data_IF_745450925144
#
_entry.id   IF_745450925144
#
_cell.length_a   1.000
_cell.length_b   1.000
_cell.length_c   1.000
_cell.angle_alpha   90.00
_cell.angle_beta   90.00
_cell.angle_gamma   90.00
#
_symmetry.space_group_name_H-M   'P 1'
#
loop_
_entity.id
_entity.type
_entity.pdbx_description
1 polymer ?
#
# COMPACT_ATOMS: atom_id res chain seq x y z
N UNK A 1 -49.61 13.09 38.86
CA UNK A 1 -49.84 13.98 39.76
C UNK A 1 -48.40 15.30 38.55
N UNK A 2 -49.01 15.92 37.88
CA UNK A 2 -50.25 16.88 38.31
C UNK A 2 -50.48 17.49 36.21
N UNK A 3 -51.14 16.96 35.58
CA UNK A 3 -52.85 17.42 35.55
C UNK A 3 -52.80 18.95 34.91
N UNK A 4 -53.19 19.06 34.02
CA UNK A 4 -54.11 20.18 33.13
C UNK A 4 -53.95 20.13 31.81
N UNK A 5 -54.97 19.16 31.03
CA UNK A 5 -56.50 19.69 31.30
C UNK A 5 -56.58 21.20 30.59
N UNK A 6 -57.42 21.37 29.02
CA UNK A 6 -58.90 21.34 28.79
C UNK A 6 -58.64 21.35 27.00
N UNK A 7 -59.10 20.89 26.00
CA UNK A 7 -60.48 20.74 25.81
C UNK A 7 -61.08 21.49 24.68
N UNK A 8 -61.84 21.07 23.52
CA UNK A 8 -63.01 21.59 23.22
C UNK A 8 -63.01 21.33 21.41
N UNK A 9 -64.00 20.22 21.39
CA UNK A 9 -64.11 20.02 19.71
C UNK A 9 -65.68 21.18 19.50
N UNK A 10 -65.68 21.48 18.52
CA UNK A 10 -66.94 20.32 17.42
C UNK A 10 -66.83 20.53 16.47
N UNK A 11 -67.10 19.06 15.72
CA UNK A 11 -68.11 19.01 14.31
C UNK A 11 -68.86 20.48 13.54
N UNK A 12 -68.66 20.66 12.60
CA UNK A 12 -69.89 21.05 11.77
C UNK A 12 -69.83 21.27 10.20
N UNK A 13 -69.84 20.13 9.54
CA UNK A 13 -70.74 20.34 8.05
C UNK A 13 -70.88 21.64 7.58
N UNK A 14 -70.95 21.99 6.62
CA UNK A 14 -72.61 21.92 5.51
C UNK A 14 -72.19 21.71 4.59
N UNK A 15 -73.42 21.08 3.91
CA UNK A 15 -73.64 20.61 2.35
C UNK A 15 -73.90 21.68 1.48
N UNK A 16 -73.28 21.61 0.14
CA UNK A 16 -73.86 21.64 -1.25
C UNK A 16 -74.58 23.13 -1.59
N UNK A 17 -73.56 24.04 -2.76
CA UNK A 17 -74.82 24.75 -3.71
C UNK A 17 -73.33 24.24 -5.33
N UNK A 18 -74.04 23.43 -6.29
CA UNK A 18 -73.76 22.85 -7.33
C UNK A 18 -73.48 24.82 -8.37
N UNK A 19 -73.03 25.11 -8.99
CA UNK A 19 -73.00 25.39 -10.44
C UNK A 19 -71.97 26.33 -10.74
N UNK A 20 -71.03 25.76 -11.89
CA UNK A 20 -70.35 26.81 -13.30
C UNK A 20 -69.90 25.20 -13.71
N UNK A 21 -70.37 24.71 -14.59
CA UNK A 21 -69.31 24.15 -15.74
C UNK A 21 -69.09 25.53 -16.56
N UNK A 22 -67.60 25.26 -16.35
CA UNK A 22 -66.73 25.59 -17.90
C UNK A 22 -66.12 24.72 -18.69
N UNK A 23 -66.80 23.93 -19.63
CA UNK A 23 -65.60 22.67 -20.20
C UNK A 23 -64.65 23.78 -20.60
N UNK A 24 -63.17 23.76 -20.34
CA UNK A 24 -62.06 23.80 -20.39
C UNK A 24 -61.06 22.68 -20.11
N UNK A 25 -61.89 21.31 -20.91
CA UNK A 25 -61.05 20.03 -21.35
C UNK A 25 -60.74 20.40 -23.00
N UNK A 26 -59.37 20.34 -22.96
CA UNK A 26 -58.47 19.44 -23.63
C UNK A 26 -57.37 20.24 -23.62
N UNK A 27 -56.39 21.42 -23.34
CA UNK A 27 -55.41 21.76 -23.35
C UNK A 27 -54.48 21.08 -22.05
N UNK A 28 -55.21 20.83 -20.89
CA UNK A 28 -54.63 20.83 -19.71
C UNK A 28 -53.82 19.76 -19.27
N UNK A 29 -53.86 18.16 -19.88
CA UNK A 29 -53.09 17.73 -20.05
C UNK A 29 -51.96 17.15 -20.96
N UNK A 30 -52.64 17.83 -21.93
CA UNK A 30 -51.14 18.49 -22.97
C UNK A 30 -49.76 18.76 -22.48
N UNK A 31 -49.99 19.92 -21.77
CA UNK A 31 -49.20 20.88 -20.83
C UNK A 31 -48.46 20.59 -19.96
N UNK A 32 -49.32 19.14 -19.02
CA UNK A 32 -48.90 18.63 -17.61
C UNK A 32 -47.96 17.81 -18.40
N UNK A 33 -47.92 17.13 -19.51
CA UNK A 33 -47.19 15.91 -20.26
C UNK A 33 -45.99 16.50 -20.76
N UNK A 34 -46.45 17.15 -21.16
CA UNK A 34 -44.98 18.38 -21.80
C UNK A 34 -44.08 18.64 -20.84
N UNK A 35 -44.61 19.47 -19.55
CA UNK A 35 -43.96 19.81 -18.65
C UNK A 35 -43.09 18.94 -17.50
N UNK A 36 -43.69 17.42 -17.47
CA UNK A 36 -43.10 16.21 -16.86
C UNK A 36 -41.66 15.59 -18.33
N UNK A 37 -42.07 15.80 -19.24
CA UNK A 37 -40.68 15.47 -20.13
C UNK A 37 -39.75 15.80 -20.49
N UNK A 38 -40.15 17.49 -20.20
CA UNK A 38 -38.69 18.62 -19.97
C UNK A 38 -38.17 18.32 -18.95
N UNK A 39 -39.00 18.10 -18.03
CA UNK A 39 -37.87 17.56 -16.51
C UNK A 39 -37.51 16.49 -16.20
N UNK A 40 -37.77 15.57 -17.05
CA UNK A 40 -37.22 14.40 -17.23
C UNK A 40 -35.89 14.80 -18.40
N UNK A 41 -36.27 15.17 -19.67
CA UNK A 41 -34.89 15.57 -20.39
C UNK A 41 -33.75 16.08 -19.18
N UNK A 42 -34.32 17.56 -18.63
CA UNK A 42 -33.14 18.25 -17.71
C UNK A 42 -32.38 16.85 -16.96
N UNK A 43 -33.30 16.65 -16.32
CA UNK A 43 -32.70 15.62 -15.23
C UNK A 43 -31.79 14.64 -16.24
N UNK A 44 -32.20 13.79 -16.96
CA UNK A 44 -31.06 12.85 -18.26
C UNK A 44 -29.93 13.40 -18.30
N UNK A 45 -30.02 14.74 -18.38
CA UNK A 45 -28.58 15.97 -18.98
C UNK A 45 -27.86 15.56 -17.50
N UNK A 46 -28.33 15.88 -16.67
CA UNK A 46 -27.66 16.09 -15.28
C UNK A 46 -26.91 15.08 -14.74
N UNK A 47 -27.93 13.91 -15.26
CA UNK A 47 -27.15 12.11 -14.83
C UNK A 47 -26.27 12.00 -16.11
N UNK A 48 -25.81 12.31 -17.20
CA UNK A 48 -25.35 12.63 -18.25
C UNK A 48 -24.07 13.43 -17.65
N UNK A 49 -23.86 14.00 -17.42
CA UNK A 49 -22.82 15.11 -16.50
C UNK A 49 -22.28 14.27 -15.77
N UNK A 50 -23.20 13.89 -14.20
CA UNK A 50 -22.85 13.18 -13.51
C UNK A 50 -21.77 12.25 -13.63
N UNK A 51 -22.26 11.19 -14.48
CA UNK A 51 -21.48 9.85 -15.40
C UNK A 51 -20.42 10.63 -15.87
N UNK A 52 -20.26 11.40 -16.63
CA UNK A 52 -18.92 11.87 -17.45
C UNK A 52 -18.06 12.20 -16.47
N UNK A 53 -18.34 13.46 -15.43
CA UNK A 53 -17.30 13.70 -14.29
C UNK A 53 -17.08 12.70 -13.50
N UNK A 54 -18.10 11.47 -12.95
CA UNK A 54 -17.31 10.15 -12.31
C UNK A 54 -16.55 9.85 -13.48
N UNK A 55 -16.38 9.55 -14.39
CA UNK A 55 -15.35 8.92 -15.75
C UNK A 55 -14.28 9.37 -15.25
N UNK A 56 -14.45 11.00 -15.75
CA UNK A 56 -12.96 11.87 -15.62
C UNK A 56 -12.08 11.55 -14.24
N UNK A 57 -12.72 11.68 -13.19
CA UNK A 57 -12.70 11.18 -11.95
C UNK A 57 -12.13 9.93 -12.10
N UNK A 58 -12.36 9.24 -12.46
CA UNK A 58 -11.65 7.62 -12.31
C UNK A 58 -10.65 7.52 -13.07
N UNK A 59 -10.33 7.98 -14.21
CA UNK A 59 -9.42 8.13 -15.21
C UNK A 59 -8.00 9.46 -14.23
N UNK A 60 -8.20 10.43 -13.20
CA UNK A 60 -7.66 10.88 -12.19
C UNK A 60 -7.38 10.23 -11.03
N UNK A 61 -8.15 9.19 -10.44
CA UNK A 61 -7.58 8.05 -10.07
C UNK A 61 -6.69 6.94 -10.57
N UNK A 62 -6.79 6.80 -11.45
CA UNK A 62 -5.63 5.59 -12.38
C UNK A 62 -4.69 6.24 -12.83
N UNK A 63 -4.64 7.33 -12.79
CA UNK A 63 -3.32 8.03 -12.83
C UNK A 63 -2.67 8.18 -11.62
N UNK A 64 -3.21 8.88 -10.39
CA UNK A 64 -2.24 8.85 -8.77
C UNK A 64 -2.16 7.53 -8.62
N UNK A 65 -3.02 6.06 -9.30
CA UNK A 65 -2.29 4.85 -8.77
C UNK A 65 -1.12 4.56 -9.56
N UNK A 66 -1.34 4.64 -10.25
CA UNK A 66 0.28 5.11 -11.17
C UNK A 66 1.50 5.16 -10.58
N UNK A 67 1.00 6.64 -10.40
CA UNK A 67 2.26 7.43 -9.85
C UNK A 67 2.77 6.89 -8.52
N UNK A 68 1.54 6.63 -7.86
CA UNK A 68 2.02 5.87 -6.31
C UNK A 68 2.93 4.89 -6.61
N UNK A 69 2.33 3.73 -7.53
CA UNK A 69 3.43 2.84 -7.63
C UNK A 69 4.34 2.81 -8.40
N UNK A 70 4.82 3.75 -8.87
CA UNK A 70 6.27 4.09 -9.40
C UNK A 70 6.57 4.59 -8.29
N UNK A 71 6.80 5.27 -7.31
CA UNK A 71 7.22 5.70 -5.75
C UNK A 71 7.32 4.56 -5.51
N UNK A 72 6.46 3.74 -5.21
CA UNK A 72 6.77 2.76 -4.44
C UNK A 72 8.28 2.09 -4.96
N UNK A 73 8.17 1.12 -6.37
CA UNK A 73 9.20 0.50 -6.88
C UNK A 73 10.51 1.89 -6.44
N UNK A 74 10.65 2.54 -6.46
CA UNK A 74 11.44 3.87 -6.08
C UNK A 74 11.99 3.56 -5.26
N UNK A 75 11.37 3.68 -4.18
CA UNK A 75 11.48 3.56 -2.48
C UNK A 75 12.30 1.79 -2.22
N UNK A 76 11.51 0.90 -2.96
CA UNK A 76 11.98 -0.33 -3.02
C UNK A 76 13.39 -0.21 -3.86
N UNK A 77 13.54 0.00 -4.39
CA UNK A 77 14.61 0.06 -4.71
C UNK A 77 16.16 0.85 -3.90
N UNK A 78 15.57 2.12 -3.63
CA UNK A 78 16.40 2.59 -2.82
C UNK A 78 16.68 1.68 -1.33
N UNK A 79 15.58 0.80 -0.67
CA UNK A 79 15.63 0.02 0.29
C UNK A 79 16.66 -1.42 -0.21
N UNK A 80 16.95 -1.52 -1.03
CA UNK A 80 17.53 -2.78 -1.18
C UNK A 80 18.74 -2.50 -1.62
N UNK A 81 19.32 -0.84 -2.05
CA UNK A 81 20.47 -0.20 -1.69
C UNK A 81 21.12 -0.27 -0.51
N UNK A 82 20.16 0.51 0.45
CA UNK A 82 20.38 0.43 1.47
C UNK A 82 20.79 -1.34 2.55
N UNK A 83 19.96 -1.70 1.97
CA UNK A 83 20.13 -3.45 2.78
C UNK A 83 21.45 -3.74 2.33
N UNK A 84 21.60 -3.30 0.64
CA UNK A 84 22.93 -3.98 0.71
C UNK A 84 24.24 -3.14 1.13
N UNK A 85 24.27 -2.06 1.58
CA UNK A 85 25.43 -1.27 2.24
C UNK A 85 25.50 -2.07 3.53
N UNK A 86 23.96 -1.98 4.32
CA UNK A 86 24.02 -2.96 5.53
C UNK A 86 24.67 -4.52 5.65
N UNK A 87 24.37 -5.23 4.56
CA UNK A 87 25.41 -6.12 4.07
C UNK A 87 27.15 -5.64 4.24
N UNK A 88 27.45 -5.04 3.51
CA UNK A 88 28.43 -4.68 3.30
C UNK A 88 29.64 -4.39 4.41
N UNK A 89 28.46 -3.44 5.44
CA UNK A 89 28.99 -3.09 6.54
C UNK A 89 29.35 -4.47 7.71
N UNK A 90 28.35 -4.96 7.75
CA UNK A 90 28.51 -6.00 8.43
C UNK A 90 29.86 -7.14 7.65
N UNK A 91 29.87 -7.87 6.92
CA UNK A 91 31.00 -7.71 6.33
C UNK A 91 32.88 -7.55 6.92
N UNK A 92 32.45 -6.32 6.46
CA UNK A 92 33.50 -5.54 7.49
C UNK A 92 33.61 -5.53 8.86
N UNK A 93 32.49 -5.56 9.64
CA UNK A 93 32.81 -5.75 10.87
C UNK A 93 32.99 -7.17 11.55
N UNK A 94 32.85 -7.67 10.47
CA UNK A 94 33.03 -9.43 11.27
C UNK A 94 34.37 -10.27 10.88
N UNK A 95 34.91 -9.41 9.64
CA UNK A 95 36.34 -9.27 8.88
C UNK A 95 37.11 -8.15 9.85
N UNK A 96 36.38 -7.46 10.84
CA UNK A 96 37.69 -6.41 11.59
C UNK A 96 37.50 -6.73 13.28
N UNK A 97 35.87 -7.80 13.68
CA UNK A 97 35.66 -8.39 14.85
C UNK A 97 36.80 -9.49 14.94
N UNK A 98 37.04 -10.18 13.60
CA UNK A 98 37.97 -11.05 14.10
C UNK A 98 39.34 -10.51 14.59
N UNK A 99 39.91 -9.81 14.17
CA UNK A 99 40.94 -8.96 14.13
C UNK A 99 41.33 -8.52 15.50
N UNK A 100 39.78 -7.89 15.60
CA UNK A 100 39.95 -7.25 17.40
C UNK A 100 40.11 -7.83 18.44
N UNK A 101 39.39 -9.26 18.48
CA UNK A 101 39.22 -10.26 19.59
C UNK A 101 40.70 -11.08 19.76
N UNK A 102 41.21 -11.05 18.36
CA UNK A 102 42.78 -11.33 18.06
C UNK A 102 44.09 -10.81 19.07
N UNK A 103 43.62 -8.96 18.86
CA UNK A 103 44.56 -8.26 19.30
C UNK A 103 44.36 -8.31 20.57
N UNK A 104 42.78 -8.17 21.02
CA UNK A 104 42.59 -7.97 22.56
C UNK A 104 43.37 -9.55 23.18
N UNK A 105 42.96 -10.51 22.61
CA UNK A 105 43.73 -11.78 23.48
C UNK A 105 45.36 -11.92 23.30
N UNK A 106 45.97 -11.39 22.49
CA UNK A 106 47.48 -11.02 22.46
C UNK A 106 47.95 -9.65 23.53
N UNK A 107 47.32 -8.77 23.17
CA UNK A 107 47.50 -7.52 24.52
C UNK A 107 47.39 -8.26 26.17
N UNK A 108 46.27 -8.50 26.27
CA UNK A 108 45.86 -9.57 27.46
C UNK A 108 46.99 -10.38 27.96
N UNK A 109 47.59 -10.98 26.85
CA UNK A 109 48.76 -12.15 26.78
C UNK A 109 49.88 -11.66 27.62
N UNK A 110 50.20 -10.37 26.39
CA UNK A 110 51.64 -9.61 26.69
C UNK A 110 51.26 -9.09 27.92
N UNK A 111 50.26 -8.68 28.72
CA UNK A 111 50.32 -7.83 29.90
C UNK A 111 50.30 -9.10 30.96
N UNK A 112 50.08 -10.21 30.62
CA UNK A 112 50.30 -11.12 31.48
C UNK A 112 51.85 -11.27 31.98
N UNK A 113 52.60 -11.50 30.19
CA UNK A 113 54.20 -11.63 29.86
C UNK A 113 54.76 -10.70 31.13
N UNK A 114 54.44 -9.50 31.23
CA UNK A 114 55.13 -8.25 31.49
C UNK A 114 54.75 -8.00 33.35
N UNK A 115 53.84 -8.98 33.88
CA UNK A 115 53.36 -9.14 35.18
C UNK A 115 54.35 -10.07 35.48
N UNK A 116 54.38 -11.54 34.83
CA UNK A 116 55.68 -12.32 35.42
C UNK A 116 56.87 -12.31 35.68
N UNK A 117 57.42 -10.94 34.36
CA UNK A 117 58.65 -10.64 34.47
C UNK A 117 59.01 -9.64 35.62
N UNK A 118 57.82 -8.99 36.01
CA UNK A 118 58.44 -7.77 37.44
C UNK A 118 57.90 -8.18 38.61
N UNK A 119 57.70 -10.02 38.58
CA UNK A 119 57.56 -10.79 39.48
C UNK A 119 58.91 -11.35 39.81
N UNK A 120 59.24 -11.65 38.83
CA UNK A 120 60.78 -12.49 38.90
C UNK A 120 62.25 -11.62 38.81
N UNK A 121 61.71 -10.27 38.58
CA UNK A 121 62.54 -9.06 38.94
C UNK A 121 62.49 -8.23 39.90
N UNK A 122 61.56 -8.40 40.28
CA UNK A 122 61.17 -7.61 42.10
C UNK A 122 61.31 -8.96 43.25
N UNK A 123 62.09 -9.81 43.39
CA UNK A 123 63.06 -10.43 44.16
C UNK A 123 63.51 -9.23 44.69
N UNK A 124 64.02 -7.75 44.34
CA UNK A 124 64.46 -6.91 45.07
C UNK A 124 63.95 -5.46 45.26
N UNK A 125 62.58 -6.29 46.03
CA UNK A 125 61.68 -4.88 46.84
C UNK A 125 61.34 -4.01 45.80
N UNK A 126 60.86 -2.65 46.35
CA UNK A 126 60.12 -1.23 45.88
C UNK A 126 61.01 -0.49 45.16
N UNK A 127 62.67 -1.11 45.75
CA UNK A 127 63.37 0.15 44.60
C UNK A 127 63.34 -0.19 43.50
N UNK A 128 63.32 -1.45 42.47
CA UNK A 128 63.06 -1.84 41.09
C UNK A 128 62.17 -0.64 40.26
N UNK A 129 61.65 -0.08 40.79
CA UNK A 129 60.63 1.11 39.80
C UNK A 129 61.31 2.11 39.05
N UNK A 130 62.79 2.35 39.86
CA UNK A 130 63.18 3.65 40.01
C UNK A 130 64.64 3.40 38.99
N UNK A 131 65.18 2.05 39.44
CA UNK A 131 66.23 1.28 38.18
C UNK A 131 65.39 0.93 36.61
N UNK A 132 64.32 0.72 36.29
CA UNK A 132 63.75 0.66 35.09
C UNK A 132 64.63 1.83 34.23
N UNK A 133 64.47 2.88 34.60
CA UNK A 133 65.57 4.55 33.82
C UNK A 133 66.63 4.49 33.82
N UNK A 134 67.33 3.20 34.46
CA UNK A 134 68.72 3.55 34.86
C UNK A 134 69.32 2.61 33.62
N UNK A 135 68.78 1.91 32.70
CA UNK A 135 69.64 1.28 31.22
C UNK A 135 71.34 1.95 30.37
N UNK A 136 70.94 4.10 30.57
CA UNK A 136 72.40 4.36 29.93
C UNK A 136 73.27 4.49 31.26
N UNK A 137 72.89 4.70 32.49
CA UNK A 137 73.82 4.84 33.57
C UNK A 137 74.41 3.46 33.59
N UNK A 138 73.66 2.49 33.87
CA UNK A 138 74.30 1.04 33.70
C UNK A 138 75.14 0.65 32.66
N UNK A 139 75.25 0.98 31.68
CA UNK A 139 75.53 0.77 30.21
C UNK A 139 77.16 1.63 30.80
N UNK A 140 77.17 2.72 31.10
CA UNK A 140 78.12 3.46 31.26
C UNK A 140 79.17 2.94 32.27
N UNK A 141 78.49 2.54 33.23
CA UNK A 141 79.23 1.99 34.67
C UNK A 141 79.83 0.47 33.81
N UNK A 142 79.46 -0.42 33.52
CA UNK A 142 79.67 -1.60 32.27
C UNK A 142 81.37 -0.93 32.11
N UNK A 143 80.93 0.04 31.01
CA UNK A 143 82.43 0.34 30.22
C UNK A 143 83.52 0.74 31.07
N UNK A 144 82.65 1.62 31.86
CA UNK A 144 83.93 1.62 32.91
C UNK A 144 84.71 0.77 33.93
N UNK A 145 83.89 -0.13 34.45
CA UNK A 145 84.56 -1.19 34.84
C UNK A 145 85.33 -1.99 33.74
N UNK A 146 85.00 -2.31 32.57
CA UNK A 146 85.49 -2.53 31.69
C UNK A 146 87.11 -2.47 31.61
N UNK A 147 87.08 -0.71 31.66
CA UNK A 147 88.20 -0.09 31.08
C UNK A 147 89.32 0.00 32.26
N UNK A 148 88.99 -0.37 33.59
CA UNK A 148 88.95 -0.21 34.75
C UNK A 148 90.13 -1.69 35.03
N UNK A 149 89.40 -2.72 34.56
CA UNK A 149 90.08 -4.06 35.06
C UNK A 149 91.11 -4.24 33.72
N UNK A 150 90.87 -3.80 31.80
CA UNK A 150 91.80 -3.51 31.26
C UNK A 150 93.53 -2.30 31.51
N UNK A 151 93.20 -1.07 32.03
CA UNK A 151 94.01 -0.18 31.62
C UNK A 151 94.45 0.03 33.67
N UNK A 152 93.80 -0.12 34.45
CA UNK A 152 94.49 0.05 35.87
C UNK A 152 95.17 -0.98 36.68
N UNK A 153 96.46 -0.65 37.13
CA UNK A 153 97.21 -2.23 38.09
C UNK A 153 96.47 -2.19 39.06
N UNK A 154 95.35 -3.34 38.81
CA UNK A 154 94.58 -3.64 40.47
C UNK A 154 95.46 -4.22 40.86
N UNK A 155 95.09 -4.34 42.10
CA UNK A 155 95.20 -5.79 43.14
C UNK A 155 94.27 -7.01 42.59
N UNK A 156 94.94 -8.25 43.01
CA UNK A 156 94.41 -9.60 42.98
C UNK A 156 92.63 -9.50 43.35
N UNK A 157 92.86 -9.14 44.71
CA UNK A 157 91.22 -8.93 45.24
C UNK A 157 90.58 -7.76 44.79
N UNK A 158 90.88 -6.80 44.49
CA UNK A 158 90.66 -5.60 43.59
C UNK A 158 89.85 -5.91 41.93
N UNK A 159 90.54 -6.39 41.81
CA UNK A 159 90.00 -7.34 40.33
C UNK A 159 88.95 -8.47 40.30
N UNK A 160 89.18 -9.18 41.51
CA UNK A 160 87.96 -10.26 41.24
C UNK A 160 86.66 -9.71 42.21
N UNK A 161 86.96 -8.23 42.61
CA UNK A 161 85.73 -7.31 43.17
C UNK A 161 85.06 -6.47 41.87
N UNK A 162 85.59 -6.14 40.78
CA UNK A 162 85.31 -5.53 39.85
C UNK A 162 85.05 -6.63 39.07
N UNK A 163 85.44 -7.98 38.60
CA UNK A 163 84.42 -8.87 38.15
C UNK A 163 83.32 -9.23 38.21
N UNK A 164 83.47 -9.29 39.76
CA UNK A 164 82.07 -9.78 40.20
C UNK A 164 80.92 -8.73 39.78
N UNK A 165 81.04 -7.45 40.14
CA UNK A 165 80.42 -6.19 39.91
C UNK A 165 79.96 -6.39 38.73
N UNK A 166 80.79 -6.55 37.60
CA UNK A 166 80.99 -6.27 36.59
C UNK A 166 80.03 -7.33 35.76
N UNK A 167 79.96 -8.32 36.49
CA UNK A 167 79.09 -9.72 35.69
C UNK A 167 77.51 -8.96 36.84
N UNK A 168 77.35 -8.48 37.73
CA UNK A 168 76.02 -8.09 38.54
C UNK A 168 75.47 -7.01 37.39
N UNK A 169 76.51 -6.04 37.08
CA UNK A 169 75.43 -4.80 36.16
C UNK A 169 75.30 -5.62 34.70
N UNK A 170 76.10 -6.53 34.29
CA UNK A 170 75.68 -7.27 33.24
C UNK A 170 74.41 -7.90 32.92
N UNK A 171 74.35 -8.84 34.14
CA UNK A 171 72.90 -9.59 34.34
C UNK A 171 72.03 -8.47 34.50
N UNK A 172 72.19 -7.30 35.28
CA UNK A 172 70.71 -6.43 35.62
C UNK A 172 70.88 -5.45 34.48
N UNK A 173 71.49 -5.52 33.35
CA UNK A 173 71.26 -5.07 31.79
C UNK A 173 71.10 -5.23 31.17
N UNK A 174 71.14 -6.65 31.06
CA UNK A 174 70.62 -7.66 30.49
C UNK A 174 69.10 -8.08 30.46
N UNK A 175 68.31 -8.01 31.92
CA UNK A 175 67.33 -7.97 32.33
C UNK A 175 66.38 -6.88 31.74
N UNK A 176 67.16 -5.57 32.30
CA UNK A 176 66.69 -4.44 31.48
C UNK A 176 66.56 -4.50 29.95
N UNK A 177 67.25 -4.52 29.46
CA UNK A 177 67.21 -4.34 28.12
C UNK A 177 65.94 -5.49 27.60
N UNK A 178 65.48 -7.03 28.00
CA UNK A 178 64.40 -7.80 28.11
C UNK A 178 63.30 -6.86 28.22
N UNK A 179 63.56 -6.21 29.81
CA UNK A 179 62.04 -5.86 30.04
C UNK A 179 62.02 -4.30 29.08
N UNK A 180 62.57 -3.97 28.57
CA UNK A 180 62.45 -2.69 27.73
C UNK A 180 61.45 -3.55 26.13
N UNK A 181 62.06 -3.83 25.68
CA UNK A 181 61.79 -4.87 24.76
C UNK A 181 60.28 -5.18 24.61
N UNK A 182 60.01 -5.91 25.71
CA UNK A 182 58.41 -6.07 25.80
C UNK A 182 57.70 -5.30 26.05
N UNK A 183 58.17 -4.40 26.96
CA UNK A 183 57.32 -3.08 27.14
C UNK A 183 57.44 -2.21 25.68
N UNK A 184 58.25 -1.93 24.83
CA UNK A 184 57.95 -1.23 23.58
C UNK A 184 56.83 -2.50 22.93
N UNK A 185 57.05 -3.44 22.86
CA UNK A 185 56.12 -4.78 21.71
C UNK A 185 54.79 -4.57 22.68
N UNK A 186 54.46 -4.05 23.85
CA UNK A 186 52.98 -3.67 24.75
C UNK A 186 52.36 -2.86 24.26
N UNK A 187 53.43 -1.86 23.87
CA UNK A 187 53.01 -0.30 23.75
C UNK A 187 52.57 -0.29 22.33
N UNK A 188 53.29 -0.76 21.73
CA UNK A 188 53.01 -0.77 19.92
C UNK A 188 51.57 -1.69 20.01
N UNK A 189 51.45 -2.97 20.60
CA UNK A 189 50.50 -3.72 20.55
C UNK A 189 48.94 -3.22 21.10
N UNK A 190 49.19 -1.90 22.14
CA UNK A 190 48.17 -1.16 22.90
C UNK A 190 47.68 -0.47 21.49
N UNK A 191 48.52 0.62 20.90
CA UNK A 191 48.00 1.50 19.78
C UNK A 191 47.07 0.67 18.66
N UNK A 192 47.78 -0.43 18.35
CA UNK A 192 47.14 -1.30 17.33
C UNK A 192 45.97 -1.72 17.99
N UNK A 193 45.79 -1.99 18.74
CA UNK A 193 44.30 -2.00 19.59
C UNK A 193 43.32 -0.96 19.68
N UNK A 194 43.89 0.41 20.33
CA UNK A 194 43.18 1.41 20.30
C UNK A 194 42.47 2.00 18.78
N UNK A 195 43.47 1.53 17.76
CA UNK A 195 43.00 1.82 16.28
C UNK A 195 41.92 1.07 15.80
N UNK A 196 42.40 0.18 15.92
CA UNK A 196 41.01 -0.77 15.83
C UNK A 196 40.02 -0.98 16.46
N UNK A 197 39.61 -0.53 17.88
CA UNK A 197 38.31 -0.14 18.81
C UNK A 197 38.01 1.01 17.84
N UNK A 198 39.03 2.15 17.47
CA UNK A 198 38.18 3.46 16.80
C UNK A 198 37.43 2.69 15.64
N UNK A 199 38.16 2.29 14.70
CA UNK A 199 37.55 1.29 13.39
C UNK A 199 36.32 0.74 13.95
N UNK A 200 36.05 -0.12 14.88
CA UNK A 200 35.24 -0.60 15.33
C UNK A 200 33.66 0.05 16.00
N UNK A 201 33.73 1.34 16.36
CA UNK A 201 33.18 1.84 17.17
C UNK A 201 32.71 2.75 15.79
N UNK A 202 33.57 3.34 14.63
CA UNK A 202 33.06 4.06 13.23
C UNK A 202 32.16 2.80 12.67
N UNK A 203 32.12 1.77 12.63
CA UNK A 203 31.13 0.40 12.02
C UNK A 203 30.32 0.69 12.61
N UNK A 204 29.93 0.90 13.74
CA UNK A 204 28.61 0.43 14.45
C UNK A 204 27.50 1.82 14.38
N UNK A 205 28.24 2.91 13.93
CA UNK A 205 27.95 4.06 13.85
C UNK A 205 27.23 4.50 12.36
N UNK A 206 28.15 3.96 11.76
CA UNK A 206 27.64 3.07 10.35
C UNK A 206 26.43 2.51 10.32
N UNK A 207 26.64 1.76 10.68
CA UNK A 207 25.38 0.50 10.78
C UNK A 207 24.13 1.14 11.27
N UNK A 208 24.39 1.40 12.80
CA UNK A 208 22.93 2.45 13.01
C UNK A 208 22.45 3.89 12.08
N UNK A 209 23.21 4.08 11.21
CA UNK A 209 22.77 5.41 10.53
C UNK A 209 22.12 4.52 9.69
N UNK A 210 22.61 3.82 9.07
CA UNK A 210 21.85 2.53 7.90
C UNK A 210 20.71 2.13 8.17
N UNK A 211 20.85 1.83 9.32
CA UNK A 211 19.60 1.18 10.22
C UNK A 211 18.20 2.11 10.18
N UNK A 212 18.65 3.34 10.65
CA UNK A 212 17.61 4.23 10.84
C UNK A 212 17.30 5.25 9.24
N UNK A 213 18.01 4.66 7.61
CA UNK A 213 17.91 4.99 7.04
C UNK A 213 16.56 4.21 6.39
N UNK A 214 16.81 2.85 6.52
CA UNK A 214 15.78 1.58 6.21
C UNK A 214 14.70 1.55 6.70
N UNK A 215 14.88 1.96 7.96
CA UNK A 215 13.04 2.49 9.40
C UNK A 215 12.65 3.52 8.53
N UNK A 216 13.24 4.85 8.08
CA UNK A 216 12.43 5.68 7.66
C UNK A 216 11.93 5.27 5.85
N UNK A 217 12.39 4.55 5.14
CA UNK A 217 12.23 3.91 3.38
C UNK A 217 11.14 3.13 4.02
N UNK A 218 11.30 2.33 4.93
CA UNK A 218 10.31 1.26 5.14
C UNK A 218 8.72 1.96 6.22
N UNK A 219 8.67 3.16 6.51
CA UNK A 219 7.79 3.78 7.23
C UNK A 219 7.31 4.80 5.80
N UNK A 220 7.67 4.93 4.91
CA UNK A 220 7.39 5.63 3.74
C UNK A 220 6.74 4.99 2.81
N UNK A 221 6.92 3.67 2.50
CA UNK A 221 6.63 2.46 2.14
C UNK A 221 5.08 1.81 2.48
N UNK A 222 5.42 2.23 3.64
CA UNK A 222 3.80 1.39 4.41
C UNK A 222 2.72 2.45 4.13
N UNK A 223 2.90 3.83 4.48
CA UNK A 223 2.23 5.03 3.87
C UNK A 223 2.32 4.90 2.47
N UNK A 224 3.00 4.60 1.54
CA UNK A 224 2.45 4.56 0.23
C UNK A 224 1.85 3.43 -0.08
N UNK A 225 1.54 2.44 0.68
CA UNK A 225 0.95 1.29 0.36
C UNK A 225 -0.56 1.29 0.64
N UNK A 226 -0.55 2.33 2.10
CA UNK A 226 -2.06 2.58 2.50
C UNK A 226 -2.75 3.50 1.21
N UNK A 227 -1.89 4.79 1.12
CA UNK A 227 -2.42 5.47 0.41
C UNK A 227 -2.98 5.07 -1.56
N UNK A 228 -2.25 3.71 -1.28
CA UNK A 228 -2.70 2.89 -2.46
C UNK A 228 -3.48 2.60 -2.16
N UNK A 229 -3.97 1.63 -1.43
CA UNK A 229 -5.05 0.97 -1.15
C UNK A 229 -6.46 1.75 -1.21
N UNK A 230 -6.26 2.96 -0.62
CA UNK A 230 -7.01 4.35 -0.29
C UNK A 230 -7.65 4.87 -1.42
N UNK A 231 -6.68 4.69 -2.42
CA UNK A 231 -7.05 5.21 -4.02
C UNK A 231 -7.85 3.97 -4.68
N UNK A 232 -7.71 3.00 -4.17
CA UNK A 232 -8.00 1.51 -4.82
C UNK A 232 -9.47 1.49 -4.36
N UNK A 233 -10.19 2.25 -3.47
CA UNK A 233 -11.25 2.15 -2.54
C UNK A 233 -12.00 3.05 -2.93
N UNK A 234 -11.43 4.29 -3.14
CA UNK A 234 -12.07 5.68 -3.61
C UNK A 234 -12.37 5.12 -5.13
N UNK A 235 -11.87 4.71 -5.93
CA UNK A 235 -12.27 4.44 -7.13
C UNK A 235 -13.16 3.51 -7.19
N UNK A 236 -13.08 2.28 -6.38
CA UNK A 236 -14.51 1.18 -6.49
C UNK A 236 -15.58 2.38 -6.26
N UNK A 237 -15.61 3.07 -5.22
CA UNK A 237 -16.78 3.84 -4.74
C UNK A 237 -17.24 5.14 -6.05
N UNK A 238 -16.44 5.72 -6.88
CA UNK A 238 -16.69 6.11 -7.96
C UNK A 238 -17.16 5.42 -8.76
N UNK A 239 -16.66 4.53 -9.27
CA UNK A 239 -17.53 3.56 -10.29
C UNK A 239 -18.86 3.22 -9.52
N UNK A 240 -19.05 2.44 -8.82
CA UNK A 240 -20.23 2.58 -7.90
C UNK A 240 -21.37 3.40 -8.58
N UNK A 241 -20.96 4.68 -7.98
CA UNK A 241 -22.03 6.33 -8.61
C UNK A 241 -21.84 5.80 -10.10
N UNK A 242 -20.84 6.38 -10.64
CA UNK A 242 -21.30 6.06 -12.12
C UNK A 242 -21.86 5.16 -12.96
N UNK A 243 -22.21 3.71 -12.98
CA UNK A 243 -22.65 3.19 -13.01
C UNK A 243 -24.62 3.26 -12.16
N UNK A 244 -24.61 3.62 -10.95
CA UNK A 244 -25.93 3.82 -10.39
C UNK A 244 -26.58 5.25 -11.40
N UNK A 245 -26.05 5.93 -11.76
CA UNK A 245 -26.23 7.43 -12.34
C UNK A 245 -26.56 6.74 -13.81
N UNK A 246 -25.66 5.65 -14.76
CA UNK A 246 -26.14 4.94 -15.71
C UNK A 246 -27.46 4.29 -15.82
N UNK A 247 -27.38 3.69 -14.77
CA UNK A 247 -29.01 2.95 -14.47
C UNK A 247 -29.77 4.49 -14.24
N UNK A 248 -29.40 5.09 -13.74
CA UNK A 248 -30.91 5.72 -13.71
C UNK A 248 -31.11 6.38 -14.77
N UNK A 249 -30.17 6.94 -15.79
CA UNK A 249 -30.15 7.36 -17.29
C UNK A 249 -31.15 6.72 -17.78
N UNK A 250 -30.88 4.83 -17.80
CA UNK A 250 -31.69 4.00 -18.97
C UNK A 250 -33.59 3.94 -18.34
N UNK A 251 -33.94 4.39 -16.74
CA UNK A 251 -34.96 4.32 -16.10
C UNK A 251 -35.49 5.57 -16.67
N UNK A 252 -34.92 7.10 -17.03
CA UNK A 252 -35.32 7.78 -17.30
C UNK A 252 -35.85 7.33 -18.78
N UNK A 253 -34.80 6.70 -19.41
CA UNK A 253 -35.26 6.53 -21.06
C UNK A 253 -36.06 5.88 -21.15
N UNK A 254 -36.28 5.03 -20.60
CA UNK A 254 -37.61 4.24 -20.31
C UNK A 254 -39.38 4.87 -20.26
N UNK A 255 -38.82 5.63 -19.37
CA UNK A 255 -39.92 6.97 -19.05
C UNK A 255 -40.02 7.78 -20.26
N UNK A 256 -39.01 8.13 -20.96
CA UNK A 256 -39.21 9.40 -21.95
C UNK A 256 -40.05 8.41 -23.11
N UNK A 257 -39.53 7.39 -23.19
CA UNK A 257 -40.33 6.26 -24.29
C UNK A 257 -41.72 6.23 -23.99
N UNK A 258 -41.68 5.91 -22.97
CA UNK A 258 -43.00 5.41 -22.41
C UNK A 258 -44.18 6.29 -22.80
N UNK A 259 -43.90 7.66 -22.09
CA UNK A 259 -44.56 9.39 -22.47
C UNK A 259 -44.37 9.45 -24.22
N UNK A 260 -43.77 9.14 -24.74
CA UNK A 260 -43.53 9.32 -26.38
C UNK A 260 -45.11 8.33 -26.78
N UNK A 261 -44.27 7.11 -26.19
CA UNK A 261 -45.53 6.25 -26.81
C UNK A 261 -46.85 6.85 -26.56
N UNK A 262 -47.38 6.99 -25.07
CA UNK A 262 -48.55 7.73 -24.98
C UNK A 262 -49.18 8.41 -25.51
N UNK A 263 -48.25 9.72 -26.24
CA UNK A 263 -48.20 10.84 -26.49
C UNK A 263 -48.60 9.94 -28.20
N UNK A 264 -48.05 9.40 -28.96
CA UNK A 264 -48.32 9.04 -30.33
C UNK A 264 -49.64 8.65 -30.31
N UNK A 265 -49.59 7.34 -29.02
CA UNK A 265 -51.45 6.79 -29.13
C UNK A 265 -52.21 7.71 -29.16
N UNK A 266 -52.16 8.94 -28.24
CA UNK A 266 -52.89 10.07 -28.08
C UNK A 266 -53.28 11.06 -29.19
N UNK A 267 -53.02 10.99 -29.99
CA UNK A 267 -52.41 11.37 -31.41
C UNK A 267 -53.19 11.10 -32.50
N UNK A 268 -53.14 9.27 -32.51
CA UNK A 268 -53.58 8.82 -33.52
C UNK A 268 -54.98 8.54 -33.39
N UNK A 269 -55.41 8.09 -32.09
CA UNK A 269 -56.56 8.27 -31.58
C UNK A 269 -57.32 9.61 -31.52
N UNK A 270 -56.94 10.29 -31.48
CA UNK A 270 -57.05 11.90 -31.68
C UNK A 270 -57.46 12.31 -33.11
N UNK A 271 -56.81 11.54 -34.49
CA UNK A 271 -57.09 11.42 -35.57
C UNK A 271 -57.94 10.65 -36.06
N UNK A 272 -57.67 9.75 -35.57
CA UNK A 272 -59.31 8.52 -35.74
C UNK A 272 -60.51 9.25 -35.28
N UNK A 273 -60.50 9.70 -33.98
CA UNK A 273 -62.02 10.75 -33.57
C UNK A 273 -62.14 12.03 -34.40
N UNK A 274 -61.32 12.87 -34.97
CA UNK A 274 -61.57 13.78 -36.04
C UNK A 274 -62.01 13.18 -37.42
N UNK A 275 -61.82 11.96 -37.68
CA UNK A 275 -62.32 11.29 -38.90
C UNK A 275 -63.73 10.80 -38.77
N UNK A 276 -64.48 10.66 -37.63
CA UNK A 276 -65.94 10.61 -37.07
C UNK A 276 -66.18 11.77 -36.91
N UNK A 277 -66.46 12.90 -37.30
CA UNK A 277 -67.97 14.25 -37.22
C UNK A 277 -69.09 13.43 -37.01
N UNK A 278 -69.88 13.73 -35.95
CA UNK A 278 -71.30 13.16 -36.22
C UNK A 278 -72.25 13.77 -37.01
N UNK A 279 -72.30 13.22 -38.33
CA UNK A 279 -72.74 13.84 -39.31
C UNK A 279 -72.60 12.67 -40.79
N UNK A 280 -73.14 11.39 -40.16
CA UNK A 280 -73.81 10.50 -41.18
C UNK A 280 -74.55 9.09 -40.69
N UNK A 281 -75.83 9.09 -40.96
CA UNK A 281 -76.76 7.91 -41.58
C UNK A 281 -76.18 6.62 -40.90
N UNK A 282 -77.16 6.28 -39.83
CA UNK A 282 -77.85 4.70 -39.48
C UNK A 282 -77.47 4.04 -40.52
N UNK A 283 -76.68 3.34 -41.16
CA UNK A 283 -76.90 1.77 -41.49
C UNK A 283 -76.95 1.03 -40.87
N UNK A 284 -78.04 0.45 -41.28
CA UNK A 284 -77.43 -0.81 -40.29
C UNK A 284 -76.77 -2.04 -41.25
N UNK A 285 -75.46 -2.38 -40.36
CA UNK A 285 -74.52 -3.36 -40.92
C UNK A 285 -75.77 -4.95 -40.50
N UNK A 286 -75.66 -5.40 -41.95
CA UNK A 286 -76.30 -6.74 -42.01
C UNK A 286 -75.46 -6.98 -41.14
N UNK A 287 -75.43 -8.23 -40.12
CA UNK A 287 -74.72 -9.57 -39.07
C UNK A 287 -74.20 -10.08 -40.01
N UNK A 288 -74.44 -10.50 -41.44
CA UNK A 288 -73.71 -11.55 -42.35
C UNK A 288 -72.29 -11.29 -42.90
N UNK A 289 -72.18 -9.86 -42.66
CA UNK A 289 -70.55 -9.69 -43.16
C UNK A 289 -69.46 -10.11 -41.87
N UNK A 290 -70.33 -9.96 -40.57
CA UNK A 290 -69.47 -9.96 -39.36
C UNK A 290 -68.89 -11.86 -39.13
N UNK A 291 -69.97 -12.62 -39.66
CA UNK A 291 -70.03 -14.22 -39.67
C UNK A 291 -68.91 -14.41 -40.45
N UNK A 292 -69.26 -14.09 -41.65
CA UNK A 292 -68.74 -14.27 -43.03
C UNK A 292 -66.98 -14.23 -42.65
N UNK A 293 -66.60 -12.77 -41.67
CA UNK A 293 -65.04 -12.06 -42.02
C UNK A 293 -64.58 -13.31 -40.53
N UNK A 294 -65.59 -13.94 -39.80
CA UNK A 294 -65.19 -14.47 -38.58
C UNK A 294 -64.86 -16.17 -39.11
N UNK A 295 -65.23 -16.69 -40.32
CA UNK A 295 -65.53 -17.71 -40.59
C UNK A 295 -64.10 -18.14 -41.20
N UNK A 296 -63.57 -16.90 -41.94
CA UNK A 296 -62.43 -17.23 -43.14
C UNK A 296 -61.00 -16.68 -41.97
N UNK A 297 -61.54 -15.81 -41.33
CA UNK A 297 -60.66 -15.95 -39.83
C UNK A 297 -60.07 -17.30 -39.16
N UNK A 298 -61.24 -18.04 -39.04
CA UNK A 298 -61.07 -19.38 -38.72
C UNK A 298 -60.81 -20.26 -39.13
N UNK A 299 -61.11 -20.35 -40.55
CA UNK A 299 -60.42 -21.15 -41.63
C UNK A 299 -59.01 -21.08 -41.79
N UNK A 300 -58.44 -19.49 -41.56
CA UNK A 300 -56.76 -19.28 -41.59
C UNK A 300 -55.86 -19.66 -40.21
N UNK A 301 -56.86 -19.54 -39.30
CA UNK A 301 -56.40 -20.39 -38.05
C UNK A 301 -56.54 -21.84 -37.62
N UNK A 302 -57.34 -22.56 -38.43
CA UNK A 302 -57.46 -24.04 -38.23
C UNK A 302 -56.46 -24.55 -39.48
N UNK A 303 -56.18 -23.40 -40.79
CA UNK A 303 -55.18 -23.93 -41.68
C UNK A 303 -53.95 -24.03 -41.13
N UNK A 304 -53.15 -22.75 -39.98
CA UNK A 304 -52.18 -22.57 -39.50
C UNK A 304 -51.86 -23.93 -38.36
N UNK A 305 -53.03 -24.58 -37.58
CA UNK A 305 -52.74 -25.55 -37.02
C UNK A 305 -52.65 -26.84 -37.51
N UNK A 306 -52.91 -26.97 -38.74
CA UNK A 306 -52.84 -28.23 -39.64
C UNK A 306 -51.55 -28.49 -40.09
N UNK A 307 -51.05 -27.13 -40.29
CA UNK A 307 -49.90 -27.17 -40.73
C UNK A 307 -48.49 -27.33 -39.24
N UNK A 308 -49.21 -26.74 -38.46
CA UNK A 308 -47.66 -27.11 -37.24
C UNK A 308 -48.10 -28.30 -36.78
N UNK A 309 -49.49 -29.25 -37.09
CA UNK A 309 -49.54 -30.63 -36.64
C UNK A 309 -48.93 -31.82 -37.77
N UNK A 310 -48.70 -31.48 -38.98
CA UNK A 310 -48.31 -31.66 -40.09
C UNK A 310 -46.60 -31.98 -39.31
N UNK A 311 -46.08 -30.78 -39.27
CA UNK A 311 -44.93 -30.31 -38.82
C UNK A 311 -44.31 -31.28 -37.57
N UNK A 312 -45.33 -31.10 -36.98
CA UNK A 312 -45.08 -31.78 -35.21
C UNK A 312 -45.01 -33.90 -35.50
N UNK A 313 -45.34 -34.49 -36.80
CA UNK A 313 -45.97 -35.21 -37.00
C UNK A 313 -44.75 -36.03 -38.34
N UNK A 314 -44.03 -35.45 -38.83
CA UNK A 314 -43.06 -35.03 -39.39
C UNK A 314 -41.65 -35.29 -38.65
N UNK A 315 -41.79 -34.73 -37.40
CA UNK A 315 -40.71 -34.77 -36.54
C UNK A 315 -39.81 -33.78 -36.93
N UNK A 316 -40.31 -32.32 -36.87
CA UNK A 316 -39.34 -31.32 -37.10
C UNK A 316 -39.85 -30.32 -36.49
N UNK A 317 -38.98 -29.42 -35.31
CA UNK A 317 -38.80 -29.25 -34.75
C UNK A 317 -39.67 -27.89 -34.71
N UNK A 318 -40.82 -27.65 -33.81
CA UNK A 318 -42.02 -26.56 -33.75
C UNK A 318 -41.34 -25.38 -33.05
N UNK A 319 -41.50 -24.52 -33.80
CA UNK A 319 -41.60 -22.75 -32.93
C UNK A 319 -42.49 -22.13 -31.86
N UNK A 320 -42.21 -21.48 -30.51
CA UNK A 320 -42.74 -21.23 -30.04
C UNK A 320 -44.53 -21.01 -29.97
N UNK A 321 -44.85 -20.02 -31.17
CA UNK A 321 -45.98 -20.12 -31.75
C UNK A 321 -46.88 -20.96 -32.14
N UNK A 322 -46.73 -22.18 -33.08
CA UNK A 322 -46.73 -23.28 -33.03
C UNK A 322 -47.07 -24.15 -32.54
N UNK A 323 -46.70 -24.13 -31.62
CA UNK A 323 -46.56 -25.15 -30.14
C UNK A 323 -47.77 -24.39 -29.92
N UNK A 324 -47.86 -23.03 -29.42
CA UNK A 324 -48.84 -22.71 -29.01
C UNK A 324 -50.61 -22.58 -29.77
N UNK A 325 -49.98 -22.56 -31.02
CA UNK A 325 -51.58 -22.91 -32.02
C UNK A 325 -51.60 -24.52 -31.75
N UNK A 326 -50.76 -25.56 -31.47
CA UNK A 326 -51.47 -26.48 -31.16
C UNK A 326 -51.80 -26.47 -29.77
N UNK A 327 -51.09 -26.03 -28.60
CA UNK A 327 -51.67 -27.17 -27.20
C UNK A 327 -52.36 -25.31 -26.91
N UNK A 328 -52.69 -24.38 -27.16
CA UNK A 328 -53.51 -23.61 -26.29
C UNK A 328 -55.06 -24.22 -26.45
N UNK A 329 -55.43 -24.53 -25.41
CA UNK A 329 -56.88 -24.94 -24.66
C UNK A 329 -57.31 -23.63 -25.28
N UNK A 330 -59.07 -24.64 -26.08
CA UNK A 330 -59.60 -23.65 -26.15
C UNK A 330 -60.43 -23.01 -25.16
N UNK A 331 -60.33 -21.73 -24.48
CA UNK A 331 -61.28 -21.56 -23.28
C UNK A 331 -62.44 -20.97 -24.04
N UNK A 332 -63.43 -22.04 -24.06
CA UNK A 332 -65.10 -21.66 -24.10
C UNK A 332 -65.43 -20.97 -23.14
#
# INVERSE_FOLDING_TARGET
MVQEQNSGNPATAPSAAASASTTKKDNRSENSIDSNQKTLFDFKKSLIEEQKVGETHIEEINQRIEETKKVIDEERVKLEAERLKLKQINEVKDADYAKFTELKSNLIEERKRMKTLDSKASSGGPRSRRDRYNLSNLTKALEQIERDIQTKKLSKDEERRLVVKSKEIATRLHALKVIHKKEDTFKSLATKFDDIKGKMNEIFDQKADVGKGIGKIKSNLDELLNRREELYEERRGVIHRVREAGAKIEMVDTQLNAIEFKRNRLQHSSERQRRYSPERKIRHEIPQDKMRKNRENQELWNSLKEVAMKKMSSGEKLTFDEMKLIYAEEFD
#
